data_IF_982172513614
#
_entry.id   IF_982172513614
#
_cell.length_a   1.000
_cell.length_b   1.000
_cell.length_c   1.000
_cell.angle_alpha   90.00
_cell.angle_beta   90.00
_cell.angle_gamma   90.00
#
_symmetry.space_group_name_H-M   'P 1'
#
loop_
_entity.id
_entity.type
_entity.pdbx_description
1 polymer ?
#
# COMPACT_ATOMS: atom_id res chain seq x y z
N UNK A 1 -7.88 15.23 -16.17
CA UNK A 1 -6.06 14.36 -16.11
C UNK A 1 -6.81 13.29 -15.56
N UNK A 2 -6.97 11.92 -16.33
CA UNK A 2 -6.61 10.44 -15.56
C UNK A 2 -5.23 10.55 -14.84
N UNK A 3 -5.55 10.47 -13.42
CA UNK A 3 -4.62 9.86 -12.69
C UNK A 3 -4.82 8.67 -12.49
N UNK A 4 -3.38 7.53 -13.18
CA UNK A 4 -3.44 6.40 -12.70
C UNK A 4 -2.68 5.92 -11.04
N UNK A 5 -3.78 5.15 -10.37
CA UNK A 5 -3.73 4.99 -9.33
C UNK A 5 -1.95 4.28 -8.57
N UNK A 6 -1.08 4.70 -9.69
CA UNK A 6 0.30 4.36 -9.86
C UNK A 6 0.87 5.33 -9.58
N UNK A 7 0.26 6.82 -10.35
CA UNK A 7 0.43 8.42 -10.11
C UNK A 7 0.65 8.97 -9.01
N UNK A 8 -0.16 8.80 -8.29
CA UNK A 8 -1.31 9.35 -7.63
C UNK A 8 -0.51 8.63 -6.02
N UNK A 9 0.63 7.45 -5.90
CA UNK A 9 0.84 6.50 -5.12
C UNK A 9 2.19 7.35 -5.03
N UNK A 10 2.79 7.26 -6.23
CA UNK A 10 4.03 7.61 -6.19
C UNK A 10 4.67 8.54 -5.59
N UNK A 11 4.51 10.06 -4.89
CA UNK A 11 4.91 10.86 -4.26
C UNK A 11 4.07 10.23 -2.62
N UNK A 12 3.65 8.85 -2.48
CA UNK A 12 3.41 8.43 -1.14
C UNK A 12 4.81 7.45 -0.85
N UNK A 13 5.94 7.66 -1.38
CA UNK A 13 6.67 6.57 -1.04
C UNK A 13 7.35 7.05 -0.16
N UNK A 14 7.69 6.32 1.32
CA UNK A 14 8.47 6.37 2.18
C UNK A 14 7.55 7.33 3.32
N UNK A 15 6.26 7.44 3.00
CA UNK A 15 5.05 7.66 4.19
C UNK A 15 4.44 6.70 4.48
N UNK A 16 3.65 6.84 5.60
CA UNK A 16 3.13 5.39 6.63
C UNK A 16 1.02 5.71 5.58
N UNK A 17 0.96 4.67 5.45
CA UNK A 17 -0.34 4.60 4.61
C UNK A 17 -1.18 3.37 5.43
N UNK A 18 -2.45 3.97 5.04
CA UNK A 18 -3.69 2.93 5.25
C UNK A 18 -3.97 2.47 4.19
N UNK A 19 -3.84 1.07 3.37
CA UNK A 19 -4.19 -0.06 2.67
C UNK A 19 -4.90 -0.71 3.23
N UNK A 20 -6.26 -0.38 2.48
CA UNK A 20 -7.51 -1.57 2.26
C UNK A 20 -7.25 -2.42 0.86
N UNK A 21 -7.58 -3.65 1.50
CA UNK A 21 -7.53 -4.85 0.43
C UNK A 21 -8.13 -5.77 0.35
N UNK A 22 -8.50 -6.37 -0.54
CA UNK A 22 -9.65 -8.01 -1.07
C UNK A 22 -8.98 -9.13 -1.44
N UNK A 23 -7.42 -8.92 -1.46
CA UNK A 23 -6.75 -10.20 -1.68
C UNK A 23 -6.61 -10.92 -0.71
N UNK A 24 -6.88 -11.52 0.53
CA UNK A 24 -6.76 -11.79 2.07
C UNK A 24 -7.77 -11.52 2.40
N UNK A 25 -9.07 -11.45 1.65
CA UNK A 25 -10.56 -11.44 3.16
C UNK A 25 -10.32 -10.27 3.98
N UNK A 26 -10.73 -8.80 2.78
CA UNK A 26 -10.99 -7.70 3.43
C UNK A 26 -10.06 -7.55 4.69
N UNK A 27 -9.11 -6.75 4.66
CA UNK A 27 -7.50 -6.39 5.27
C UNK A 27 -7.16 -4.95 5.34
N UNK A 28 -7.08 -4.40 6.40
CA UNK A 28 -6.44 -2.91 6.42
C UNK A 28 -5.25 -3.43 7.12
N UNK A 29 -4.04 -2.75 6.22
CA UNK A 29 -2.61 -2.82 6.46
C UNK A 29 -2.16 -1.60 6.51
N UNK A 30 -1.66 -1.23 7.87
CA UNK A 30 -0.85 0.24 7.82
C UNK A 30 0.76 0.29 7.81
N UNK A 31 1.20 0.97 7.07
CA UNK A 31 2.53 0.62 7.02
C UNK A 31 3.17 1.97 6.17
N UNK A 32 4.49 1.69 6.05
CA UNK A 32 5.30 2.64 5.42
C UNK A 32 5.12 2.21 3.58
N UNK A 33 4.72 2.67 2.89
CA UNK A 33 4.77 2.61 1.40
C UNK A 33 6.34 2.29 0.90
N UNK A 34 6.56 1.27 0.62
CA UNK A 34 8.36 0.88 0.10
C UNK A 34 8.57 1.22 -1.60
N UNK A 35 7.36 0.99 -1.99
CA UNK A 35 7.69 1.09 -3.52
C UNK A 35 6.35 0.78 -4.47
N UNK A 36 6.06 1.22 -5.82
CA UNK A 36 5.44 1.46 -6.49
C UNK A 36 5.47 0.59 -7.33
N UNK A 37 5.27 -0.44 -7.61
CA UNK A 37 5.33 -0.63 -9.09
C UNK A 37 4.24 -1.20 -10.22
N UNK A 38 4.75 -1.50 -10.89
CA UNK A 38 3.51 -1.34 -12.46
C UNK A 38 2.48 -2.05 -12.08
N UNK A 39 2.35 -2.92 -11.47
CA UNK A 39 0.97 -3.75 -11.50
C UNK A 39 0.48 -3.95 -9.47
N UNK A 40 1.35 -3.45 -8.89
CA UNK A 40 1.52 -3.52 -7.50
C UNK A 40 2.18 -2.53 -6.53
N UNK A 41 1.56 -2.60 -5.33
CA UNK A 41 2.73 -2.03 -4.09
C UNK A 41 3.02 -2.55 -3.03
N UNK A 42 4.36 -2.08 -2.69
CA UNK A 42 4.92 -3.19 -1.45
C UNK A 42 4.71 -2.28 -0.10
N UNK A 43 4.19 -2.39 1.20
CA UNK A 43 3.73 -2.01 2.03
C UNK A 43 4.58 -2.69 2.77
N UNK A 44 5.56 -1.67 3.57
CA UNK A 44 6.53 -2.63 5.17
C UNK A 44 5.80 -2.33 6.61
N UNK A 45 5.60 -3.34 7.20
CA UNK A 45 4.92 -3.02 9.11
C UNK A 45 5.78 -3.76 9.76
N UNK A 46 5.83 -3.11 10.92
CA UNK A 46 6.43 -4.54 12.07
C UNK A 46 5.75 -4.64 13.19
N UNK A 47 5.45 -5.62 12.96
CA UNK A 47 4.39 -6.83 13.58
C UNK A 47 5.60 -7.48 14.90
N UNK A 48 5.38 -7.70 16.05
CA UNK A 48 6.29 -8.62 16.76
C UNK A 48 7.47 -8.34 17.10
N UNK A 49 8.05 -7.15 16.62
CA UNK A 49 9.01 -6.94 16.95
C UNK A 49 10.09 -7.72 14.93
N UNK A 50 9.42 -7.77 14.35
CA UNK A 50 9.59 -8.16 13.20
C UNK A 50 8.91 -7.44 12.10
N UNK A 51 9.73 -6.95 11.26
CA UNK A 51 9.63 -6.52 9.83
C UNK A 51 8.93 -7.36 8.88
N UNK A 52 7.70 -6.88 8.54
CA UNK A 52 7.33 -7.85 7.21
C UNK A 52 6.96 -6.91 6.29
N UNK A 53 6.78 -7.61 4.97
CA UNK A 53 6.71 -6.74 3.72
C UNK A 53 5.40 -7.89 2.93
N UNK A 54 4.30 -6.46 2.59
CA UNK A 54 3.44 -6.85 2.07
C UNK A 54 3.19 -6.52 0.74
N UNK A 55 3.06 -7.39 -0.28
CA UNK A 55 3.13 -6.96 -2.07
C UNK A 55 1.48 -6.98 -2.13
N UNK A 56 0.58 -6.10 -2.52
CA UNK A 56 -0.60 -5.91 -2.67
C UNK A 56 -0.81 -5.57 -4.37
N UNK A 57 -1.04 -6.42 -5.30
CA UNK A 57 -1.78 -5.94 -6.50
C UNK A 57 -2.61 -4.91 -6.51
N UNK A 58 -2.74 -4.05 -7.27
CA UNK A 58 -3.99 -2.96 -7.53
C UNK A 58 -4.91 -3.67 -8.01
N UNK A 59 -5.30 -4.78 -8.45
CA UNK A 59 -6.56 -5.31 -8.61
C UNK A 59 -7.24 -5.82 -7.54
N UNK A 60 -6.50 -5.89 -6.56
CA UNK A 60 -7.13 -6.04 -4.86
C UNK A 60 -7.13 -5.31 -4.00
N UNK A 61 -6.96 -3.68 -4.51
CA UNK A 61 -6.99 -2.47 -3.50
C UNK A 61 -8.27 -2.35 -3.57
N UNK A 62 -8.81 -2.07 -2.76
CA UNK A 62 -10.49 -1.09 -2.67
C UNK A 62 -9.61 0.43 -2.57
N UNK A 63 -8.75 0.67 -0.94
CA UNK A 63 -9.01 2.00 -0.82
C UNK A 63 -7.73 1.94 -0.42
N UNK A 64 -6.68 3.65 -0.55
CA UNK A 64 -5.24 3.94 0.04
C UNK A 64 -5.52 5.05 0.84
N UNK A 65 -5.33 5.58 1.72
CA UNK A 65 -5.45 7.08 2.78
C UNK A 65 -3.73 6.81 3.07
N UNK A 66 -3.25 8.00 2.74
CA UNK A 66 -1.74 8.38 3.49
C UNK A 66 -2.02 9.20 4.85
N UNK A 67 -1.71 8.75 5.91
CA UNK A 67 -1.75 9.07 7.27
C UNK A 67 -0.51 10.09 7.50
N UNK A 68 -0.93 11.77 7.77
CA UNK A 68 -0.43 12.46 8.22
C UNK A 68 0.45 12.75 9.21
#
# INVERSE_FOLDING_TARGET
MATTISGDLIPLIGSEVTVVTNGFGQLAVIGILERVGNDYILVSFEESGFTYELRIFYANIIYVHANP
#
